data_IF_916171278117
#
_entry.id   IF_916171278117
#
_cell.length_a   1.000
_cell.length_b   1.000
_cell.length_c   1.000
_cell.angle_alpha   90.00
_cell.angle_beta   90.00
_cell.angle_gamma   90.00
#
_symmetry.space_group_name_H-M   'P 1'
#
loop_
_entity.id
_entity.type
_entity.pdbx_description
1 polymer ?
#
# COMPACT_ATOMS: atom_id res chain seq x y z
N UNK A 1 11.54 28.45 -8.47
CA UNK A 1 11.11 28.34 -6.89
C UNK A 1 10.22 26.87 -6.92
N UNK A 2 11.28 26.19 -6.91
CA UNK A 2 10.99 24.43 -6.83
C UNK A 2 10.70 23.98 -5.56
N UNK A 3 9.53 22.88 -5.97
CA UNK A 3 9.20 22.22 -4.71
C UNK A 3 9.89 21.07 -4.74
N UNK A 4 10.25 20.73 -3.39
CA UNK A 4 11.06 20.08 -3.00
C UNK A 4 10.53 18.62 -2.08
N UNK A 5 10.19 17.79 -3.35
CA UNK A 5 9.85 16.13 -2.86
C UNK A 5 10.79 15.83 -2.00
N UNK A 6 10.21 15.34 -1.17
CA UNK A 6 11.11 14.54 0.14
C UNK A 6 11.95 13.42 -0.61
N UNK A 7 13.32 13.18 -0.61
CA UNK A 7 14.12 12.18 -0.84
C UNK A 7 13.35 10.40 -0.48
N UNK A 8 12.95 10.12 -1.01
CA UNK A 8 12.23 8.89 -1.36
C UNK A 8 13.45 8.06 -1.39
N UNK A 9 13.33 7.01 -0.95
CA UNK A 9 14.52 5.80 -0.95
C UNK A 9 14.90 5.38 -2.33
N UNK A 10 15.83 5.52 -3.07
CA UNK A 10 16.01 5.21 -3.82
C UNK A 10 16.38 3.77 -3.99
N UNK A 11 15.49 3.01 -4.66
CA UNK A 11 15.59 1.70 -5.40
C UNK A 11 17.17 1.43 -5.92
N UNK A 12 17.95 0.50 -4.98
CA UNK A 12 19.45 0.30 -5.70
C UNK A 12 19.31 -0.97 -7.07
N UNK A 13 17.89 -1.99 -6.54
CA UNK A 13 17.87 -2.57 -7.68
C UNK A 13 16.21 -2.86 -7.24
N UNK A 14 15.74 -3.69 -8.70
CA UNK A 14 14.17 -3.84 -8.91
C UNK A 14 14.13 -5.19 -9.05
N UNK A 15 14.95 -6.63 -8.45
CA UNK A 15 14.98 -7.45 -8.84
C UNK A 15 14.01 -8.08 -7.55
N UNK A 16 13.13 -8.69 -7.57
CA UNK A 16 12.20 -9.57 -6.33
C UNK A 16 11.96 -11.08 -6.41
N UNK A 17 12.50 -12.12 -5.61
CA UNK A 17 12.01 -13.20 -5.39
C UNK A 17 10.68 -13.29 -5.42
N UNK A 18 9.83 -14.14 -6.01
CA UNK A 18 8.02 -14.22 -5.82
C UNK A 18 8.18 -15.10 -4.73
N UNK A 19 7.07 -15.64 -3.94
CA UNK A 19 7.04 -16.21 -2.73
C UNK A 19 6.55 -17.55 -3.27
N UNK A 20 6.03 -17.48 -4.71
CA UNK A 20 5.19 -18.95 -5.22
C UNK A 20 6.32 -19.81 -5.81
N UNK A 21 7.46 -19.49 -6.22
CA UNK A 21 8.51 -20.05 -7.01
C UNK A 21 9.72 -20.48 -6.82
N UNK A 22 10.33 -19.00 -5.61
CA UNK A 22 11.53 -18.42 -5.32
C UNK A 22 12.56 -17.45 -6.60
N UNK A 23 11.67 -17.66 -7.93
CA UNK A 23 12.77 -16.89 -9.00
C UNK A 23 12.84 -15.22 -8.81
N UNK A 24 14.03 -15.12 -9.26
CA UNK A 24 14.01 -13.68 -9.33
C UNK A 24 13.58 -12.86 -10.15
N UNK A 25 12.26 -12.04 -10.25
CA UNK A 25 12.29 -11.40 -11.31
C UNK A 25 12.46 -9.70 -11.19
N UNK A 26 12.29 -9.18 -12.36
CA UNK A 26 12.78 -7.49 -12.08
C UNK A 26 11.68 -7.22 -12.61
N UNK A 27 11.02 -6.39 -11.79
CA UNK A 27 9.57 -5.44 -12.06
C UNK A 27 9.39 -4.26 -12.78
N UNK A 28 10.37 -4.16 -13.61
CA UNK A 28 10.45 -3.06 -15.00
C UNK A 28 10.10 -4.41 -15.82
N UNK A 29 10.73 -5.44 -15.99
CA UNK A 29 10.64 -6.89 -17.27
C UNK A 29 9.63 -7.36 -16.89
N UNK A 30 8.26 -6.71 -16.18
CA UNK A 30 7.04 -7.85 -16.13
C UNK A 30 6.04 -7.04 -17.28
N UNK A 31 5.38 -8.20 -17.72
CA UNK A 31 4.79 -8.08 -18.76
C UNK A 31 3.45 -7.72 -19.01
N UNK A 32 2.81 -6.63 -19.03
CA UNK A 32 1.55 -6.20 -18.71
C UNK A 32 0.51 -6.24 -20.01
N UNK A 33 -0.43 -7.51 -19.72
CA UNK A 33 -0.84 -7.54 -20.89
C UNK A 33 -2.26 -6.90 -20.75
N UNK A 34 -3.55 -6.55 -21.98
CA UNK A 34 -4.66 -6.22 -21.53
C UNK A 34 -5.55 -7.23 -21.09
N UNK A 35 -6.38 -7.96 -20.43
CA UNK A 35 -6.86 -7.01 -19.65
C UNK A 35 -6.16 -7.40 -17.84
N UNK A 36 -5.36 -6.95 -17.98
CA UNK A 36 -3.99 -6.78 -16.17
C UNK A 36 -4.32 -6.00 -14.86
N UNK A 37 -5.56 -6.95 -14.08
CA UNK A 37 -5.98 -6.18 -13.05
C UNK A 37 -4.57 -6.80 -11.72
N UNK A 38 -3.87 -6.15 -11.17
CA UNK A 38 -4.03 -6.19 -9.89
C UNK A 38 -4.56 -7.11 -9.44
N UNK A 39 -4.78 -8.27 -8.99
CA UNK A 39 -6.08 -9.10 -7.98
C UNK A 39 -5.98 -7.73 -6.47
N UNK A 40 -6.84 -6.88 -6.34
CA UNK A 40 -6.94 -6.30 -4.92
C UNK A 40 -8.16 -6.71 -4.35
N UNK A 41 -7.87 -7.04 -3.37
CA UNK A 41 -9.42 -7.55 -2.72
C UNK A 41 -9.79 -5.93 -1.32
N UNK A 42 -10.03 -5.88 -1.57
CA UNK A 42 -10.84 -4.26 -1.00
C UNK A 42 -12.06 -4.07 -0.40
N UNK A 43 -11.41 -4.01 1.15
CA UNK A 43 -13.48 -3.51 2.37
C UNK A 43 -13.17 -2.18 2.23
N UNK A 44 -13.68 -1.08 1.63
CA UNK A 44 -14.21 -0.13 1.58
C UNK A 44 -15.18 0.74 2.72
N UNK A 45 -15.27 0.97 3.76
CA UNK A 45 -15.97 1.53 4.93
C UNK A 45 -16.02 3.18 4.99
N UNK A 46 -17.22 4.03 4.52
CA UNK A 46 -17.22 5.74 4.92
C UNK A 46 -18.26 5.86 5.94
N UNK A 47 -17.63 6.83 6.90
CA UNK A 47 -17.85 7.46 7.64
C UNK A 47 -18.07 8.61 7.88
N UNK A 48 -19.28 8.66 6.90
CA UNK A 48 -19.87 10.82 6.08
C UNK A 48 -20.09 11.33 7.69
N UNK A 49 -20.03 11.04 8.89
CA UNK A 49 -20.24 11.97 10.10
C UNK A 49 -19.15 12.05 11.33
N UNK A 50 -17.75 11.48 10.62
CA UNK A 50 -16.54 11.35 11.36
C UNK A 50 -16.20 12.45 10.98
N UNK A 51 -15.47 13.54 11.88
CA UNK A 51 -14.56 15.00 12.14
C UNK A 51 -13.31 14.90 11.56
N UNK A 52 -12.76 13.73 11.80
CA UNK A 52 -11.12 13.77 11.14
C UNK A 52 -10.95 12.52 10.24
N UNK A 53 -10.07 12.69 9.43
CA UNK A 53 -9.16 11.85 8.28
C UNK A 53 -8.54 10.72 8.59
N UNK A 54 -8.03 10.92 9.71
CA UNK A 54 -6.79 9.81 10.74
C UNK A 54 -7.34 9.45 11.56
N UNK A 55 -7.07 7.76 11.55
CA UNK A 55 -7.54 7.17 12.77
C UNK A 55 -6.47 7.66 13.80
N UNK A 56 -6.93 7.72 14.90
CA UNK A 56 -5.48 8.10 16.47
C UNK A 56 -5.18 6.31 16.71
N UNK A 57 -4.17 6.42 17.41
CA UNK A 57 -3.12 5.67 17.99
C UNK A 57 -4.45 4.26 18.54
N UNK A 58 -5.13 4.80 18.96
CA UNK A 58 -6.31 3.87 19.91
C UNK A 58 -7.70 2.79 18.45
N UNK A 59 -7.78 3.62 17.65
CA UNK A 59 -8.64 3.27 16.88
C UNK A 59 -7.74 2.59 15.89
N UNK A 60 -6.96 2.57 15.30
CA UNK A 60 -5.78 2.02 14.64
C UNK A 60 -5.33 0.57 15.32
N UNK A 61 -5.20 0.84 16.43
CA UNK A 61 -5.45 -0.61 17.56
C UNK A 61 -6.44 -0.94 17.64
N UNK A 62 -7.67 -1.00 17.51
CA UNK A 62 -8.37 -1.69 17.53
C UNK A 62 -9.01 -2.31 16.09
N UNK A 63 -8.31 -1.64 14.90
CA UNK A 63 -8.39 -2.16 13.75
C UNK A 63 -7.26 -3.56 13.60
N UNK A 64 -6.39 -3.47 13.99
CA UNK A 64 -5.15 -4.38 14.07
C UNK A 64 -5.69 -5.54 14.85
N UNK A 65 -6.40 -5.44 15.94
CA UNK A 65 -6.83 -6.33 17.00
C UNK A 65 -8.42 -6.96 15.63
N UNK A 66 -8.70 -6.32 15.16
CA UNK A 66 -9.65 -7.24 14.66
C UNK A 66 -9.37 -7.92 13.59
N UNK A 67 -8.27 -7.57 12.67
CA UNK A 67 -7.73 -8.50 11.25
C UNK A 67 -6.70 -9.34 11.73
N UNK A 68 -6.57 -9.32 13.34
CA UNK A 68 -5.22 -10.12 13.59
C UNK A 68 -3.68 -10.03 13.36
N UNK A 69 -3.40 -8.99 12.88
CA UNK A 69 -2.53 -8.90 12.63
C UNK A 69 -1.52 -6.81 12.30
N UNK A 70 -0.61 -6.48 12.95
CA UNK A 70 -0.18 -5.19 12.74
C UNK A 70 -0.41 -4.32 11.50
N UNK A 71 -1.69 -3.34 11.88
CA UNK A 71 -1.34 -2.54 10.09
C UNK A 71 -0.97 -0.98 10.50
N UNK A 72 -0.60 -0.66 9.17
CA UNK A 72 -0.49 0.79 8.75
C UNK A 72 -1.61 1.55 7.73
N UNK A 73 -1.65 2.84 8.66
CA UNK A 73 -2.52 4.07 8.04
C UNK A 73 -1.62 4.19 6.79
N UNK A 74 -2.26 4.54 5.50
CA UNK A 74 -1.79 5.28 4.61
C UNK A 74 -3.44 6.34 3.88
N UNK A 75 -2.62 7.74 4.05
CA UNK A 75 -3.67 8.69 3.48
C UNK A 75 -3.33 8.76 2.10
N UNK A 76 -4.92 8.73 1.80
CA UNK A 76 -4.85 8.87 0.17
C UNK A 76 -5.16 10.12 -0.17
N UNK A 77 -4.50 11.08 -0.98
CA UNK A 77 -4.99 12.11 -1.73
C UNK A 77 -5.62 11.84 -2.93
N UNK A 78 -6.70 11.80 -3.56
CA UNK A 78 -7.53 11.16 -4.52
C UNK A 78 -7.17 12.69 -5.93
#
# INVERSE_FOLDING_TARGET
>A
MAARYGRGRTFTSLDRQVPCCAATVALDSLRYDWPVGFARFEICVTNPVRAAYELDTAELGAVAALLGHPVTQILAHY
#
